data_IF_555423957375
#
_entry.id   IF_555423957375
#
_cell.length_a   1.000
_cell.length_b   1.000
_cell.length_c   1.000
_cell.angle_alpha   90.00
_cell.angle_beta   90.00
_cell.angle_gamma   90.00
#
_symmetry.space_group_name_H-M   'P 1'
#
loop_
_entity.id
_entity.type
_entity.pdbx_description
1 polymer ?
#
# COMPACT_ATOMS: atom_id res chain seq x y z
N UNK A 1 3.24 22.23 -24.89
CA UNK A 1 3.28 23.00 -23.59
C UNK A 1 2.79 22.11 -22.56
N UNK A 2 3.24 21.10 -21.89
CA UNK A 2 2.11 20.04 -20.92
C UNK A 2 3.16 19.88 -19.82
N UNK A 3 3.25 21.11 -18.72
CA UNK A 3 4.01 20.99 -17.86
C UNK A 3 2.93 20.16 -16.47
N UNK A 4 3.12 18.77 -16.46
CA UNK A 4 2.97 17.73 -15.50
C UNK A 4 3.43 18.63 -14.15
N UNK A 5 2.25 19.24 -13.52
CA UNK A 5 2.53 19.55 -11.83
C UNK A 5 3.15 18.24 -11.28
N UNK A 6 3.93 18.32 -11.11
CA UNK A 6 4.85 17.47 -10.56
C UNK A 6 4.23 18.42 -8.57
N UNK A 7 2.75 17.32 -8.32
CA UNK A 7 3.00 17.94 -7.01
C UNK A 7 4.07 17.69 -5.53
N UNK A 8 4.13 19.07 -5.09
CA UNK A 8 5.34 19.52 -4.32
C UNK A 8 6.04 17.78 -3.76
N UNK A 9 7.09 17.58 -3.89
CA UNK A 9 8.01 16.42 -3.04
C UNK A 9 7.87 15.09 -3.92
N UNK A 10 7.54 14.60 -4.19
CA UNK A 10 7.09 13.43 -5.45
C UNK A 10 8.94 13.93 -6.49
N UNK A 11 9.54 12.45 -6.41
CA UNK A 11 10.22 12.29 -7.64
C UNK A 11 10.30 10.93 -8.66
N UNK A 12 10.69 11.18 -9.71
CA UNK A 12 10.73 9.51 -9.97
C UNK A 12 12.10 8.85 -9.55
N UNK A 13 11.39 7.36 -9.18
CA UNK A 13 12.76 6.66 -9.02
C UNK A 13 12.44 5.77 -9.73
N UNK A 14 13.49 4.73 -10.08
CA UNK A 14 13.70 3.52 -10.67
C UNK A 14 13.59 2.39 -9.64
N UNK A 15 13.76 1.31 -10.37
CA UNK A 15 12.76 -0.03 -9.67
C UNK A 15 14.10 -0.36 -8.61
N UNK A 16 15.07 0.14 -8.70
CA UNK A 16 16.63 -0.74 -8.10
C UNK A 16 16.50 0.06 -7.47
N UNK A 17 16.29 1.66 -7.06
CA UNK A 17 17.33 2.38 -6.08
C UNK A 17 17.38 2.36 -4.58
N UNK A 18 16.95 1.44 -3.84
CA UNK A 18 16.67 1.12 -2.59
C UNK A 18 16.05 2.61 -1.91
N UNK A 19 15.50 3.21 -2.39
CA UNK A 19 15.11 4.54 -2.05
C UNK A 19 13.79 4.39 -0.88
N UNK A 20 13.10 2.96 -0.74
CA UNK A 20 12.22 2.64 -0.43
C UNK A 20 12.66 1.61 1.39
N UNK A 21 13.34 2.49 1.89
CA UNK A 21 13.79 2.65 2.98
C UNK A 21 12.69 3.15 4.11
N UNK A 22 11.97 2.26 4.86
CA UNK A 22 10.76 3.02 5.89
C UNK A 22 11.62 3.97 6.76
N UNK A 23 11.24 4.96 6.66
CA UNK A 23 11.92 6.60 7.60
C UNK A 23 10.52 6.97 8.54
N UNK A 24 11.47 7.76 9.46
CA UNK A 24 10.81 7.86 11.26
C UNK A 24 9.52 9.01 10.56
N UNK A 25 9.43 9.26 9.36
CA UNK A 25 8.22 10.50 8.96
C UNK A 25 6.98 9.87 8.55
N UNK A 26 6.27 8.68 9.01
CA UNK A 26 4.87 8.06 8.95
C UNK A 26 4.35 8.27 10.10
N UNK A 27 3.66 9.78 10.09
CA UNK A 27 2.66 9.95 10.51
C UNK A 27 1.76 8.76 11.60
N UNK A 28 1.63 7.70 10.61
CA UNK A 28 0.55 6.70 11.51
C UNK A 28 1.65 5.52 11.90
N UNK A 29 2.99 5.78 11.75
CA UNK A 29 3.53 4.93 12.52
C UNK A 29 3.51 5.27 14.20
N UNK A 30 3.55 4.02 15.21
CA UNK A 30 3.50 4.32 16.04
C UNK A 30 4.93 5.30 16.89
N UNK A 31 4.68 6.03 17.21
CA UNK A 31 5.45 7.48 18.27
C UNK A 31 6.17 6.42 19.04
N UNK A 32 6.22 5.27 19.37
CA UNK A 32 6.82 4.80 20.58
C UNK A 32 6.56 3.34 20.87
N UNK A 33 7.19 2.57 21.82
CA UNK A 33 7.06 1.20 21.60
C UNK A 33 5.87 0.69 22.16
N UNK A 34 4.69 0.18 21.78
CA UNK A 34 3.48 -0.27 22.25
C UNK A 34 3.96 -1.01 23.53
N UNK A 35 3.01 -1.36 24.56
CA UNK A 35 3.02 -2.50 25.61
C UNK A 35 2.32 -4.03 25.10
N UNK A 36 3.35 -4.98 25.22
CA UNK A 36 3.07 -5.79 24.51
C UNK A 36 2.65 -6.78 25.17
N UNK A 37 1.43 -7.83 25.04
CA UNK A 37 0.54 -7.92 24.00
C UNK A 37 -0.39 -6.49 23.54
N UNK A 38 -0.37 -6.40 22.45
CA UNK A 38 -1.18 -5.08 22.27
C UNK A 38 -2.03 -5.55 21.25
N UNK A 39 -3.50 -5.50 21.05
CA UNK A 39 -4.42 -5.95 19.76
C UNK A 39 -5.05 -4.88 19.33
N UNK A 40 -5.67 -4.97 17.92
CA UNK A 40 -6.22 -4.22 17.35
C UNK A 40 -7.33 -4.49 17.81
N UNK A 41 -8.42 -3.43 17.90
CA UNK A 41 -9.90 -3.60 18.34
C UNK A 41 -10.70 -3.48 16.92
N UNK A 42 -10.46 -3.13 15.73
CA UNK A 42 -10.77 -3.06 14.48
C UNK A 42 -10.76 -4.33 13.99
N UNK A 43 -9.37 -4.97 13.87
CA UNK A 43 -9.26 -5.88 12.92
C UNK A 43 -8.91 -7.13 14.10
N UNK A 44 -8.47 -7.18 15.05
CA UNK A 44 -8.11 -8.34 15.94
C UNK A 44 -5.88 -8.25 15.32
N UNK A 45 -5.67 -7.86 14.73
CA UNK A 45 -4.08 -7.70 14.45
C UNK A 45 -3.35 -7.81 15.77
N UNK A 46 -2.57 -8.19 16.33
CA UNK A 46 -1.85 -8.01 17.63
C UNK A 46 -0.37 -8.30 17.72
N UNK A 47 0.41 -6.99 17.83
CA UNK A 47 1.58 -6.28 18.43
C UNK A 47 1.99 -7.31 18.99
N UNK A 48 3.40 -7.23 18.90
CA UNK A 48 3.95 -8.45 19.93
C UNK A 48 5.14 -9.02 18.82
N UNK A 49 6.57 -8.59 20.00
CA UNK A 49 7.55 -9.07 19.26
C UNK A 49 8.18 -7.85 18.25
N UNK A 50 7.49 -6.86 18.67
CA UNK A 50 7.69 -5.55 17.97
C UNK A 50 7.05 -5.72 16.50
N UNK A 51 6.54 -6.45 16.10
CA UNK A 51 5.54 -6.21 14.94
C UNK A 51 4.28 -6.49 15.06
N UNK A 52 3.12 -6.31 14.27
CA UNK A 52 1.80 -6.53 14.23
C UNK A 52 1.90 -7.80 13.15
N UNK A 53 0.95 -8.84 14.08
CA UNK A 53 0.47 -10.53 13.12
C UNK A 53 -0.67 -10.78 13.51
N UNK A 54 -0.97 -11.43 12.83
CA UNK A 54 -2.59 -12.58 13.24
C UNK A 54 -2.11 -13.72 14.22
N UNK A 55 -2.75 -13.63 15.15
CA UNK A 55 -2.89 -14.32 16.28
C UNK A 55 -3.64 -14.01 17.26
N UNK A 56 -3.96 -14.87 17.88
CA UNK A 56 -4.91 -14.99 19.21
C UNK A 56 -4.19 -13.96 20.25
N UNK A 57 -5.16 -12.99 20.46
CA UNK A 57 -5.05 -11.93 21.68
C UNK A 57 -5.03 -12.56 22.97
N UNK A 58 -4.25 -12.77 23.88
CA UNK A 58 -4.38 -13.13 25.61
C UNK A 58 -5.64 -12.09 26.17
N UNK A 59 -6.15 -12.98 26.94
CA UNK A 59 -7.59 -12.02 27.56
C UNK A 59 -7.29 -11.10 27.44
N UNK A 60 -6.21 -10.06 28.50
CA UNK A 60 -6.06 -9.13 29.01
C UNK A 60 -4.66 -8.19 28.42
N UNK A 61 -4.62 -8.14 26.67
CA UNK A 61 -4.13 -7.75 25.84
C UNK A 61 -4.38 -6.05 25.64
N UNK A 62 -3.58 -5.78 25.75
CA UNK A 62 -3.79 -3.54 25.67
C UNK A 62 -4.94 -3.61 24.06
N UNK A 63 -5.14 -2.47 23.90
CA UNK A 63 -5.61 -2.20 22.91
C UNK A 63 -5.28 -0.82 22.44
N UNK A 64 -4.77 -0.82 21.34
CA UNK A 64 -4.73 0.54 20.16
C UNK A 64 -5.13 0.04 18.53
N UNK A 65 -5.62 1.03 18.04
CA UNK A 65 -5.80 0.78 16.76
C UNK A 65 -4.86 0.18 15.57
N UNK A 66 -4.26 -0.44 14.73
CA UNK A 66 -3.27 -0.39 13.99
C UNK A 66 -2.93 0.38 13.41
N UNK A 67 -1.91 0.57 12.79
CA UNK A 67 -1.47 1.70 11.44
C UNK A 67 -2.60 1.46 9.97
N UNK A 68 -2.73 0.46 10.04
CA UNK A 68 -3.31 0.09 8.53
C UNK A 68 -5.12 0.39 8.93
N UNK A 69 -5.33 0.43 10.08
CA UNK A 69 -6.74 -0.09 10.23
C UNK A 69 -7.06 2.32 10.67
N UNK A 70 -5.88 2.93 11.08
CA UNK A 70 -6.06 4.33 11.39
C UNK A 70 -6.18 4.84 10.00
N UNK A 71 -5.33 3.93 9.17
CA UNK A 71 -5.29 4.90 7.35
C UNK A 71 -6.68 4.80 6.78
N UNK A 72 -6.96 3.30 6.44
CA UNK A 72 -8.52 3.16 6.21
C UNK A 72 -9.33 4.24 7.08
N UNK A 73 -9.87 4.35 8.04
CA UNK A 73 -10.92 5.12 8.90
C UNK A 73 -10.44 6.79 8.25
N UNK A 74 -9.23 6.99 8.41
CA UNK A 74 -9.08 8.48 7.97
C UNK A 74 -8.82 8.84 6.53
N UNK A 75 -9.10 7.86 5.61
CA UNK A 75 -9.00 7.73 3.99
C UNK A 75 -7.63 8.80 3.61
N UNK A 76 -6.51 7.93 4.47
CA UNK A 76 -5.40 8.43 4.07
C UNK A 76 -4.56 7.39 3.67
N UNK A 77 -4.02 7.33 2.29
CA UNK A 77 -3.49 5.78 1.95
C UNK A 77 -1.61 6.43 1.77
N UNK A 78 -0.94 4.90 2.14
CA UNK A 78 0.83 5.59 1.65
C UNK A 78 0.77 5.32 0.48
N UNK A 79 0.12 3.84 -0.28
CA UNK A 79 0.21 3.84 -1.80
C UNK A 79 -0.58 3.83 -2.69
N UNK A 80 -0.28 4.39 -3.78
CA UNK A 80 -1.45 4.40 -5.01
C UNK A 80 -0.96 3.79 -5.63
N UNK A 81 -1.57 3.00 -6.84
CA UNK A 81 -1.53 2.22 -7.96
C UNK A 81 -2.36 2.54 -9.42
N UNK A 82 -2.15 3.41 -10.16
CA UNK A 82 -2.57 3.79 -11.65
C UNK A 82 -2.73 2.72 -12.31
N UNK A 83 -3.75 2.10 -12.72
CA UNK A 83 -3.54 1.06 -13.59
C UNK A 83 -4.60 1.91 -15.28
N UNK A 84 -4.23 1.79 -16.35
CA UNK A 84 -4.63 2.49 -17.45
C UNK A 84 -4.25 1.92 -19.12
N UNK A 85 -4.72 1.99 -19.84
CA UNK A 85 -4.35 1.51 -20.99
C UNK A 85 -5.36 0.40 -21.75
N UNK A 86 -5.39 0.22 -23.10
CA UNK A 86 -6.19 -0.62 -23.93
C UNK A 86 -5.91 -1.78 -23.53
N UNK A 87 -5.00 -2.56 -22.96
CA UNK A 87 -4.54 -4.02 -22.91
C UNK A 87 -5.63 -3.64 -21.57
N UNK A 88 -4.96 -2.87 -20.76
CA UNK A 88 -5.53 -2.87 -18.95
C UNK A 88 -7.55 -2.90 -19.07
N UNK A 89 -7.92 -2.09 -20.08
CA UNK A 89 -9.54 -2.10 -20.01
C UNK A 89 -10.27 -3.54 -20.72
N UNK A 90 -9.10 -3.76 -21.35
CA UNK A 90 -10.06 -5.26 -22.35
C UNK A 90 -9.63 -6.27 -21.39
N UNK A 91 -8.78 -6.52 -20.25
CA UNK A 91 -8.50 -7.60 -19.54
C UNK A 91 -8.64 -6.89 -17.82
N UNK A 92 -9.63 -5.96 -17.84
CA UNK A 92 -9.59 -5.66 -16.01
C UNK A 92 -9.98 -6.81 -15.22
N UNK A 93 -11.01 -7.27 -15.42
CA UNK A 93 -11.46 -8.35 -14.39
C UNK A 93 -10.30 -9.74 -13.98
N UNK A 94 -9.30 -9.68 -15.03
CA UNK A 94 -8.09 -10.41 -14.86
C UNK A 94 -7.38 -9.96 -14.37
N UNK A 95 -6.80 -8.49 -14.36
CA UNK A 95 -5.86 -7.80 -13.31
C UNK A 95 -6.32 -7.51 -12.51
N UNK A 96 -7.32 -7.25 -12.24
CA UNK A 96 -8.03 -7.00 -11.14
C UNK A 96 -8.25 -8.30 -9.94
N UNK A 97 -8.31 -9.25 -10.24
CA UNK A 97 -8.02 -10.62 -9.76
C UNK A 97 -6.52 -11.05 -9.41
N UNK A 98 -5.56 -10.38 -10.04
CA UNK A 98 -4.20 -10.27 -9.54
C UNK A 98 -3.64 -9.50 -8.64
N UNK A 99 -4.48 -7.97 -8.70
CA UNK A 99 -4.17 -7.03 -7.84
C UNK A 99 -4.71 -7.28 -6.24
N UNK A 100 -5.42 -8.70 -6.03
CA UNK A 100 -6.33 -8.67 -4.95
C UNK A 100 -6.22 -9.75 -4.25
N UNK A 101 -5.51 -10.81 -5.29
CA UNK A 101 -4.62 -12.01 -4.64
C UNK A 101 -3.38 -12.10 -4.03
N UNK A 102 -2.84 -10.89 -4.63
CA UNK A 102 -1.43 -10.52 -4.57
C UNK A 102 -1.46 -9.84 -3.38
N UNK A 103 -2.30 -8.88 -2.74
CA UNK A 103 -2.84 -8.31 -1.40
C UNK A 103 -2.97 -8.76 -0.35
N UNK A 104 -4.21 -10.58 -0.62
CA UNK A 104 -4.44 -11.54 -0.04
C UNK A 104 -3.54 -12.07 0.56
N UNK A 105 -2.66 -12.71 -0.15
CA UNK A 105 -1.04 -13.27 0.04
C UNK A 105 -0.42 -12.75 0.96
N UNK A 106 0.29 -10.80 0.37
CA UNK A 106 0.78 -9.80 1.64
C UNK A 106 0.27 -9.94 3.03
N UNK A 107 -0.99 -9.95 2.96
CA UNK A 107 -1.84 -9.40 4.37
C UNK A 107 -1.90 -11.00 5.14
N UNK A 108 -2.12 -12.22 4.72
CA UNK A 108 -1.89 -13.59 5.27
C UNK A 108 -0.67 -13.39 6.31
N UNK A 109 0.84 -12.92 5.48
CA UNK A 109 2.07 -12.70 6.62
C UNK A 109 1.63 -11.46 7.15
N UNK A 110 1.33 -10.02 6.47
CA UNK A 110 1.70 -8.82 6.87
C UNK A 110 -0.17 -8.20 7.42
N UNK A 111 -0.15 -8.11 8.47
CA UNK A 111 -1.67 -7.66 8.59
C UNK A 111 -1.84 -6.12 8.39
N UNK A 112 -0.61 -5.41 8.09
CA UNK A 112 -0.79 -4.12 7.83
C UNK A 112 -0.55 -3.96 5.98
N UNK A 113 -0.56 -4.79 5.71
CA UNK A 113 -0.40 -4.60 4.05
C UNK A 113 -2.28 -5.13 3.54
N UNK A 114 -2.41 -3.66 3.30
CA UNK A 114 -4.13 -3.54 2.58
C UNK A 114 -4.12 -2.99 1.50
N UNK A 115 -5.28 -2.96 0.70
CA UNK A 115 -5.95 -2.24 -0.33
C UNK A 115 -7.12 -1.84 0.48
N UNK A 116 -7.42 -0.54 0.18
CA UNK A 116 -8.25 0.43 0.94
C UNK A 116 -9.42 0.62 0.16
N UNK A 117 -9.24 0.81 -0.69
CA UNK A 117 -10.19 1.76 -1.93
C UNK A 117 -9.61 0.99 -3.88
N UNK A 118 -10.55 1.08 -4.27
CA UNK A 118 -10.70 0.88 -5.71
C UNK A 118 -11.18 1.84 -6.59
N UNK A 119 -10.97 2.95 -7.43
CA UNK A 119 -11.81 3.62 -7.87
C UNK A 119 -11.62 3.67 -9.32
N UNK A 120 -13.06 3.92 -9.83
CA UNK A 120 -12.98 4.01 -11.63
C UNK A 120 -13.44 4.91 -12.16
N UNK A 121 -12.29 5.73 -12.73
CA UNK A 121 -12.73 6.79 -13.50
C UNK A 121 -11.99 7.38 -14.87
N UNK A 122 -13.05 7.54 -15.79
CA UNK A 122 -12.48 7.99 -17.72
C UNK A 122 -11.22 6.67 -17.99
N UNK A 123 -11.95 5.38 -17.98
CA UNK A 123 -10.92 4.04 -18.52
C UNK A 123 -9.70 3.74 -17.85
N UNK A 124 -9.35 4.25 -16.41
CA UNK A 124 -8.18 4.39 -15.46
C UNK A 124 -9.10 3.42 -14.35
N UNK A 125 -8.05 2.43 -13.68
CA UNK A 125 -8.36 2.52 -12.03
C UNK A 125 -7.49 2.84 -11.17
N UNK A 126 -7.54 3.88 -10.08
CA UNK A 126 -6.70 3.91 -8.79
C UNK A 126 -6.98 2.88 -7.83
N UNK A 127 -6.14 2.28 -7.34
CA UNK A 127 -5.92 1.51 -6.42
C UNK A 127 -4.95 1.71 -5.06
N UNK A 128 -6.07 1.92 -3.99
CA UNK A 128 -4.90 2.87 -2.78
C UNK A 128 -4.79 1.40 -1.70
N UNK A 129 -3.81 1.70 -1.11
CA UNK A 129 -3.00 0.67 -0.30
C UNK A 129 -2.50 1.47 1.28
N UNK A 130 -2.79 0.48 2.44
CA UNK A 130 -2.06 1.16 3.92
C UNK A 130 -0.84 1.09 3.63
N UNK A 131 -0.04 0.88 2.80
CA UNK A 131 1.60 0.71 2.81
C UNK A 131 2.16 0.80 1.55
N UNK A 132 3.25 1.28 1.09
CA UNK A 132 3.88 1.49 0.05
C UNK A 132 4.53 0.61 -0.65
N UNK A 133 4.55 -0.55 -0.13
CA UNK A 133 5.58 -2.05 -0.33
C UNK A 133 4.52 -2.69 -1.04
N UNK A 134 2.98 -2.39 -0.99
CA UNK A 134 1.95 -3.23 -1.44
C UNK A 134 1.68 -3.11 -2.47
N UNK A 135 1.52 -1.70 -2.58
CA UNK A 135 1.28 -0.81 -3.99
C UNK A 135 2.19 -1.07 -5.18
N UNK A 136 3.39 -1.08 -4.85
CA UNK A 136 4.98 -1.31 -5.21
C UNK A 136 4.93 -3.27 -5.79
N UNK A 137 4.53 -3.94 -4.77
CA UNK A 137 4.58 -5.49 -4.85
C UNK A 137 3.56 -5.55 -6.22
N UNK A 138 2.13 -4.96 -5.84
CA UNK A 138 1.04 -5.50 -6.99
C UNK A 138 1.95 -4.67 -8.65
N UNK A 139 2.27 -3.52 -8.38
CA UNK A 139 2.78 -3.15 -9.84
C UNK A 139 4.24 -3.93 -10.26
N UNK A 140 4.96 -4.64 -9.85
CA UNK A 140 6.01 -5.18 -9.87
C UNK A 140 5.53 -6.91 -10.94
N UNK A 141 4.13 -7.03 -9.91
CA UNK A 141 3.14 -9.15 -10.35
C UNK A 141 2.88 -8.41 -11.59
N UNK A 142 2.39 -6.90 -11.70
CA UNK A 142 1.86 -6.58 -13.10
C UNK A 142 2.40 -6.90 -14.26
N UNK A 143 3.68 -5.86 -13.95
CA UNK A 143 4.52 -5.75 -14.96
C UNK A 143 5.41 -7.56 -14.98
N UNK A 144 5.46 -8.30 -14.46
CA UNK A 144 6.08 -9.01 -14.43
C UNK A 144 4.62 -10.12 -15.09
N UNK A 145 3.53 -10.49 -14.85
CA UNK A 145 2.80 -10.82 -15.32
C UNK A 145 2.66 -10.37 -17.09
N UNK A 146 1.90 -9.41 -16.82
CA UNK A 146 1.50 -8.56 -18.87
C UNK A 146 2.77 -7.70 -19.11
N UNK A 147 3.69 -7.45 -18.56
CA UNK A 147 4.87 -6.23 -19.43
C UNK A 147 4.19 -5.28 -19.16
N UNK A 148 4.42 -3.97 -20.16
CA UNK A 148 3.83 -3.01 -19.97
C UNK A 148 4.95 -1.81 -19.09
N UNK A 149 4.17 -0.59 -19.52
CA UNK A 149 5.28 0.79 -18.91
C UNK A 149 4.93 0.70 -17.33
N UNK A 150 5.86 0.79 -16.26
CA UNK A 150 5.64 0.87 -14.87
C UNK A 150 6.76 2.09 -14.31
N UNK A 151 6.42 3.11 -13.50
CA UNK A 151 6.63 4.48 -13.29
C UNK A 151 6.58 4.41 -11.92
N UNK A 152 7.67 4.86 -10.58
CA UNK A 152 7.55 4.89 -9.53
C UNK A 152 7.50 6.51 -9.49
N UNK A 153 6.74 6.72 -8.34
CA UNK A 153 7.34 8.27 -7.99
C UNK A 153 7.10 8.61 -6.54
N UNK A 154 8.09 8.65 -5.61
CA UNK A 154 7.96 8.25 -4.62
C UNK A 154 8.33 9.82 -3.67
N UNK A 155 7.30 10.10 -2.86
CA UNK A 155 7.52 11.06 -1.83
C UNK A 155 8.58 11.26 -0.60
N UNK A 156 9.40 10.80 -0.19
CA UNK A 156 9.95 10.94 1.06
C UNK A 156 9.72 11.17 2.75
N UNK A 157 9.32 13.07 2.70
CA UNK A 157 8.39 13.54 3.51
C UNK A 157 7.34 13.00 3.71
N UNK A 158 6.72 12.45 2.72
CA UNK A 158 5.33 11.69 3.80
C UNK A 158 5.09 10.58 3.69
N UNK A 159 5.91 9.98 2.84
CA UNK A 159 6.12 8.21 3.18
C UNK A 159 5.20 7.76 1.98
N UNK A 160 4.90 8.66 0.75
CA UNK A 160 4.57 7.49 -0.30
C UNK A 160 4.31 7.39 -1.64
N UNK A 161 3.82 6.59 -2.12
CA UNK A 161 4.71 6.07 -3.00
C UNK A 161 3.40 6.04 -4.36
N UNK A 162 3.82 6.46 -5.43
CA UNK A 162 2.91 6.51 -6.42
C UNK A 162 3.19 5.65 -7.41
N UNK A 163 2.53 4.31 -8.02
CA UNK A 163 2.83 3.52 -9.11
C UNK A 163 2.12 3.80 -10.38
N UNK A 164 2.49 3.98 -11.30
CA UNK A 164 1.73 3.90 -12.34
C UNK A 164 2.47 2.59 -13.31
N UNK A 165 0.99 1.76 -13.68
CA UNK A 165 1.09 0.29 -14.91
C UNK A 165 0.09 1.10 -15.83
N UNK A 166 0.70 0.94 -17.40
CA UNK A 166 0.14 1.16 -18.17
C UNK A 166 0.44 0.32 -19.73
N UNK A 167 -0.70 -0.55 -20.43
CA UNK A 167 -0.16 -1.23 -20.85
C UNK A 167 -2.17 -1.38 -21.97
#
# INVERSE_FOLDING_TARGET
>A
MSHTTVSSGFRQVERHDGIFQEREHDSYRAKGKLPEPTVCPQCGAVFHEGRWQWRQAPVNAHRETCPACHRIRDHYPAGFLTLKGEFFQSHRDEIMRLVRNHEEHERAEHPLKRIMAEEEKDGTTLVTTTDIHLARGIGEALHHAYQGELKYHYNPEQNLLRVSWAH
#
